data_IF_990866573086
#
_entry.id   IF_990866573086
#
_cell.length_a   1.000
_cell.length_b   1.000
_cell.length_c   1.000
_cell.angle_alpha   90.00
_cell.angle_beta   90.00
_cell.angle_gamma   90.00
#
_symmetry.space_group_name_H-M   'P 1'
#
loop_
_entity.id
_entity.type
_entity.pdbx_description
1 polymer ?
#
# COMPACT_ATOMS: atom_id res chain seq x y z
N UNK A 1 35.70 -7.03 -12.45
CA UNK A 1 34.02 -8.04 -11.31
C UNK A 1 33.25 -6.41 -11.46
N UNK A 2 32.18 -7.22 -12.16
CA UNK A 2 30.86 -5.82 -12.51
C UNK A 2 29.74 -6.61 -11.52
N UNK A 3 29.52 -5.52 -10.83
CA UNK A 3 28.54 -5.53 -10.24
C UNK A 3 27.01 -5.36 -10.76
N UNK A 4 26.42 -6.52 -11.15
CA UNK A 4 25.19 -6.65 -12.09
C UNK A 4 24.29 -5.75 -11.12
N UNK A 5 23.79 -4.59 -11.46
CA UNK A 5 21.94 -3.81 -10.80
C UNK A 5 20.73 -4.33 -11.80
N UNK A 6 20.53 -5.23 -10.91
CA UNK A 6 19.07 -6.11 -10.86
C UNK A 6 18.26 -5.02 -11.06
N UNK A 7 17.72 -4.38 -11.91
CA UNK A 7 16.57 -3.77 -11.63
C UNK A 7 15.37 -4.16 -11.95
N UNK A 8 14.28 -4.76 -11.12
CA UNK A 8 13.06 -5.70 -11.04
C UNK A 8 12.07 -4.56 -10.87
N UNK A 9 11.77 -4.45 -11.59
CA UNK A 9 10.90 -3.41 -12.73
C UNK A 9 9.49 -4.40 -12.17
N UNK A 10 8.60 -4.22 -11.20
CA UNK A 10 7.58 -4.71 -11.01
C UNK A 10 6.58 -4.32 -12.09
N UNK A 11 6.43 -4.41 -13.47
CA UNK A 11 5.36 -4.30 -14.30
C UNK A 11 4.65 -5.75 -13.47
N UNK A 12 2.82 -4.58 -13.82
CA UNK A 12 1.92 -5.31 -13.00
C UNK A 12 1.43 -6.58 -13.67
N UNK A 13 1.88 -7.69 -13.77
CA UNK A 13 1.55 -8.94 -14.06
C UNK A 13 1.49 -9.65 -13.52
N UNK A 14 1.26 -9.76 -11.85
CA UNK A 14 1.02 -11.20 -11.16
C UNK A 14 -0.03 -11.32 -11.04
N UNK A 15 -0.62 -12.29 -11.99
CA UNK A 15 -1.78 -13.44 -12.31
C UNK A 15 -2.08 -13.51 -13.13
N UNK A 16 -1.28 -14.14 -13.89
CA UNK A 16 -1.96 -15.15 -15.55
C UNK A 16 -2.89 -15.91 -15.50
N UNK A 17 -3.69 -15.83 -14.86
CA UNK A 17 -4.73 -17.25 -14.50
C UNK A 17 -6.27 -16.38 -14.45
N UNK A 18 -6.36 -15.29 -13.92
CA UNK A 18 -7.68 -14.63 -13.91
C UNK A 18 -7.67 -13.32 -15.10
N UNK A 19 -8.48 -13.58 -15.64
CA UNK A 19 -8.81 -12.71 -16.84
C UNK A 19 -9.26 -11.28 -16.39
N UNK A 20 -8.56 -10.74 -15.49
CA UNK A 20 -8.98 -9.15 -15.49
C UNK A 20 -8.05 -8.78 -16.73
N UNK A 21 -8.29 -8.91 -17.61
CA UNK A 21 -7.38 -7.91 -18.75
C UNK A 21 -7.71 -6.83 -18.73
N UNK A 22 -6.77 -5.89 -18.31
CA UNK A 22 -6.42 -4.35 -18.31
C UNK A 22 -7.32 -3.90 -19.75
N UNK A 23 -8.61 -3.48 -20.32
CA UNK A 23 -8.62 -2.89 -20.94
C UNK A 23 -7.53 -2.06 -21.97
N UNK A 24 -7.76 -2.71 -23.14
CA UNK A 24 -6.45 -2.14 -24.56
C UNK A 24 -5.43 -1.08 -23.69
N UNK A 25 -3.81 -1.64 -23.44
CA UNK A 25 -3.28 -0.24 -22.99
C UNK A 25 -2.91 0.69 -24.18
N UNK A 26 -4.11 1.42 -23.57
CA UNK A 26 -3.72 3.45 -24.11
C UNK A 26 -2.45 3.41 -23.71
N UNK A 27 -1.56 4.16 -24.23
CA UNK A 27 -0.13 4.86 -23.95
C UNK A 27 -1.12 5.42 -22.70
N UNK A 28 -0.30 5.53 -21.00
CA UNK A 28 -0.61 6.45 -20.26
C UNK A 28 -0.29 8.16 -20.33
N UNK A 29 -1.21 8.33 -20.24
CA UNK A 29 -1.13 9.77 -20.61
C UNK A 29 -0.15 10.68 -19.98
N UNK A 30 -0.07 11.67 -20.10
CA UNK A 30 1.33 12.39 -19.33
C UNK A 30 0.74 12.96 -17.83
N UNK A 31 -0.53 13.18 -17.66
CA UNK A 31 -1.27 13.35 -16.32
C UNK A 31 -1.52 12.57 -15.70
N UNK A 32 -1.21 11.04 -16.52
CA UNK A 32 -0.80 9.46 -15.51
C UNK A 32 0.19 9.38 -14.99
N UNK A 33 1.10 9.81 -15.98
CA UNK A 33 2.41 9.26 -15.58
C UNK A 33 2.95 10.09 -14.58
N UNK A 34 2.38 11.63 -14.40
CA UNK A 34 2.52 12.69 -13.36
C UNK A 34 2.23 12.15 -12.14
N UNK A 35 1.13 11.51 -12.17
CA UNK A 35 0.09 11.47 -10.97
C UNK A 35 0.93 9.84 -10.57
N UNK A 36 1.42 8.98 -11.05
CA UNK A 36 1.95 7.85 -10.74
C UNK A 36 3.27 8.26 -10.49
N UNK A 37 3.95 9.30 -10.79
CA UNK A 37 5.10 9.71 -10.42
C UNK A 37 5.05 10.51 -8.95
N UNK A 38 4.27 11.47 -8.39
CA UNK A 38 4.21 12.29 -7.55
C UNK A 38 3.29 11.12 -6.27
N UNK A 39 2.36 10.06 -6.69
CA UNK A 39 2.47 9.24 -6.20
C UNK A 39 3.43 8.49 -5.18
N UNK A 40 3.83 7.76 -5.95
CA UNK A 40 5.54 7.53 -5.84
C UNK A 40 6.06 8.21 -4.79
N UNK A 41 6.87 9.26 -5.43
CA UNK A 41 7.31 10.19 -4.62
C UNK A 41 7.05 10.26 -2.98
N UNK A 42 5.95 10.56 -2.74
CA UNK A 42 4.74 11.29 -1.32
C UNK A 42 5.52 9.83 -0.57
N UNK A 43 4.87 8.67 -1.69
CA UNK A 43 4.78 7.16 -0.70
C UNK A 43 6.26 6.61 -0.20
N UNK A 44 7.24 6.75 -1.20
CA UNK A 44 8.62 6.45 -0.59
C UNK A 44 9.12 7.52 0.24
N UNK A 45 8.46 8.58 0.62
CA UNK A 45 9.17 9.58 1.60
C UNK A 45 10.14 10.68 0.97
N UNK A 46 10.18 10.81 -0.83
CA UNK A 46 11.02 11.83 -1.20
C UNK A 46 10.33 13.41 -1.07
N UNK A 47 8.85 13.16 -0.56
CA UNK A 47 8.32 14.55 -0.43
C UNK A 47 7.67 13.91 1.15
N UNK A 48 8.17 15.00 2.12
CA UNK A 48 8.00 14.41 3.73
C UNK A 48 6.86 14.89 3.91
N UNK A 49 5.68 14.16 5.16
CA UNK A 49 4.62 14.76 5.51
C UNK A 49 4.73 16.18 5.81
N UNK A 50 3.81 16.74 5.39
CA UNK A 50 3.41 18.15 5.82
C UNK A 50 3.96 19.30 4.36
N UNK A 51 5.43 18.47 4.26
CA UNK A 51 6.02 19.84 3.03
C UNK A 51 5.38 20.52 2.18
N UNK A 52 5.36 21.52 2.02
CA UNK A 52 4.74 22.46 0.93
C UNK A 52 5.65 22.31 -0.39
N UNK A 53 4.47 21.68 -1.51
CA UNK A 53 5.43 21.91 -2.71
C UNK A 53 4.85 23.15 -3.40
N UNK A 54 5.44 23.28 -4.33
CA UNK A 54 4.99 24.58 -5.34
C UNK A 54 4.89 23.51 -6.63
N UNK A 55 3.84 24.48 -7.76
CA UNK A 55 3.45 23.52 -8.75
C UNK A 55 4.58 23.98 -9.94
N UNK A 56 5.10 24.84 -10.28
CA UNK A 56 6.54 25.13 -10.12
C UNK A 56 7.42 24.17 -10.41
N UNK A 57 8.00 23.72 -9.34
CA UNK A 57 9.00 22.78 -9.37
C UNK A 57 8.17 21.40 -9.52
N UNK A 58 6.85 20.84 -9.22
CA UNK A 58 6.44 19.83 -9.25
C UNK A 58 6.52 19.79 -11.10
N UNK A 59 6.04 20.99 -12.09
CA UNK A 59 5.96 20.83 -13.44
C UNK A 59 7.82 20.67 -14.01
N UNK A 60 8.56 20.98 -13.17
CA UNK A 60 9.66 21.11 -13.42
C UNK A 60 10.29 19.70 -13.44
N UNK A 61 9.92 18.97 -12.31
CA UNK A 61 10.30 17.55 -11.64
C UNK A 61 10.14 16.57 -12.53
N UNK A 62 8.77 16.66 -13.12
CA UNK A 62 7.92 15.66 -13.75
C UNK A 62 8.19 16.12 -15.77
N UNK A 63 8.82 17.60 -15.65
CA UNK A 63 8.85 17.29 -17.06
C UNK A 63 7.46 17.33 -17.80
N UNK A 64 6.08 18.48 -16.68
CA UNK A 64 5.40 18.60 -17.46
C UNK A 64 5.05 20.14 -17.28
N UNK A 65 3.78 20.61 -17.88
CA UNK A 65 3.04 21.88 -17.89
C UNK A 65 2.32 21.84 -16.24
N UNK A 66 1.58 22.69 -15.88
CA UNK A 66 0.82 22.91 -14.50
C UNK A 66 -0.13 21.63 -14.42
N UNK A 67 -0.87 22.04 -16.29
CA UNK A 67 -2.49 21.67 -15.84
C UNK A 67 -2.44 19.93 -15.62
N UNK A 68 -1.67 18.95 -16.03
CA UNK A 68 -1.11 17.71 -16.20
C UNK A 68 -0.45 17.53 -14.44
N UNK A 69 0.09 18.53 -13.36
CA UNK A 69 0.28 18.81 -12.38
C UNK A 69 -0.64 19.14 -11.13
N UNK A 70 -1.93 19.48 -11.68
CA UNK A 70 -3.31 19.83 -10.87
C UNK A 70 -4.05 18.77 -11.22
N UNK A 71 -4.06 18.21 -12.22
CA UNK A 71 -4.68 16.80 -12.67
C UNK A 71 -4.53 16.01 -11.41
N UNK A 72 -2.98 15.90 -11.17
CA UNK A 72 -2.71 14.88 -10.42
C UNK A 72 -2.68 14.86 -9.15
N UNK A 73 -2.64 16.45 -8.75
CA UNK A 73 -3.20 17.09 -6.96
C UNK A 73 -4.04 17.37 -7.23
N UNK A 74 -5.24 17.01 -7.66
CA UNK A 74 -6.52 17.10 -7.79
C UNK A 74 -6.93 15.35 -6.72
N UNK A 75 -6.20 14.46 -7.99
CA UNK A 75 -6.44 12.79 -7.80
C UNK A 75 -5.54 12.46 -6.32
N UNK A 76 -4.39 13.23 -6.02
CA UNK A 76 -3.68 12.59 -5.27
C UNK A 76 -4.84 13.10 -3.54
N UNK A 77 -5.20 14.45 -3.95
CA UNK A 77 -5.97 15.22 -2.61
C UNK A 77 -7.17 13.74 -2.31
N UNK A 78 -7.99 13.56 -3.68
CA UNK A 78 -8.88 12.33 -3.15
C UNK A 78 -8.46 10.75 -2.71
N UNK A 79 -7.04 10.57 -3.19
CA UNK A 79 -6.41 9.52 -2.42
C UNK A 79 -5.50 9.78 -1.28
N UNK A 80 -6.22 11.68 -0.01
CA UNK A 80 -5.57 11.71 0.91
C UNK A 80 -4.04 11.46 1.23
N UNK A 81 -3.32 11.61 -0.05
CA UNK A 81 -1.87 11.97 -0.06
C UNK A 81 -1.73 13.23 0.14
N UNK A 82 -2.32 14.07 -0.59
CA UNK A 82 -1.88 15.89 -0.94
C UNK A 82 -3.20 16.30 -0.26
N UNK A 83 -2.91 17.96 0.21
CA UNK A 83 -3.43 19.17 0.56
C UNK A 83 -3.78 20.06 -0.57
N UNK A 84 -4.73 20.27 -0.81
CA UNK A 84 -4.67 21.88 -1.92
C UNK A 84 -4.81 23.02 -1.41
N UNK A 85 -3.92 23.83 -1.43
CA UNK A 85 -4.81 25.29 -0.19
C UNK A 85 -4.66 26.46 -0.72
N UNK A 86 -6.14 26.92 -1.55
CA UNK A 86 -5.84 28.16 -2.21
C UNK A 86 -4.77 29.25 -1.80
N UNK A 87 -3.63 29.54 -3.53
CA UNK A 87 -2.97 30.75 -3.08
C UNK A 87 -1.81 30.14 -2.16
N UNK A 88 -1.97 28.71 -1.52
CA UNK A 88 -0.61 28.59 -1.15
C UNK A 88 0.29 27.26 -1.42
N UNK A 89 -0.33 26.49 -2.83
CA UNK A 89 0.09 25.46 -3.34
C UNK A 89 -0.32 24.22 -2.69
N UNK A 90 0.47 22.95 -2.66
CA UNK A 90 0.07 21.65 -2.88
C UNK A 90 0.89 21.67 -0.72
N UNK A 91 0.62 20.45 -0.22
CA UNK A 91 1.21 20.29 0.91
C UNK A 91 1.14 18.75 1.37
N UNK A 92 1.62 17.63 1.68
CA UNK A 92 2.23 16.61 1.51
C UNK A 92 0.95 16.48 2.98
N UNK A 93 -0.04 15.21 2.49
CA UNK A 93 -0.73 15.28 4.02
C UNK A 93 0.05 14.10 5.10
N UNK A 94 -0.26 15.14 6.34
CA UNK A 94 0.47 14.61 7.43
C UNK A 94 -0.23 13.22 7.88
N UNK A 95 1.17 12.40 8.45
CA UNK A 95 0.17 11.06 9.47
C UNK A 95 -0.16 11.49 10.87
N UNK A 96 -1.14 11.30 11.22
CA UNK A 96 -1.85 11.89 12.61
C UNK A 96 -1.97 10.65 13.07
N UNK A 97 -2.56 9.84 14.47
CA UNK A 97 -2.79 9.18 15.11
C UNK A 97 -3.78 9.03 14.58
N UNK A 98 -5.07 10.25 14.35
CA UNK A 98 -6.57 10.01 13.76
C UNK A 98 -6.54 9.50 12.73
N UNK A 99 -5.65 9.72 11.72
CA UNK A 99 -5.55 9.52 10.28
C UNK A 99 -5.03 7.43 10.69
N UNK A 100 -3.93 7.10 11.41
CA UNK A 100 -4.03 6.14 11.58
C UNK A 100 -5.00 5.43 11.86
N UNK A 101 -5.79 5.52 13.13
CA UNK A 101 -7.18 4.83 13.42
C UNK A 101 -8.05 4.68 12.41
N UNK A 102 -8.28 5.79 11.61
CA UNK A 102 -9.37 5.69 10.63
C UNK A 102 -8.80 4.90 9.39
N UNK A 103 -7.69 4.57 9.22
CA UNK A 103 -6.80 4.15 8.13
C UNK A 103 -7.35 2.04 8.18
N UNK A 104 -6.84 2.11 9.98
CA UNK A 104 -7.07 0.41 10.79
C UNK A 104 -8.67 0.45 10.26
N UNK A 105 -9.60 0.98 10.94
CA UNK A 105 -10.94 0.55 10.76
C UNK A 105 -11.43 0.22 10.00
N UNK A 106 -10.69 1.39 8.42
CA UNK A 106 -11.53 0.95 6.93
C UNK A 106 -10.74 -0.27 6.89
N UNK A 107 -9.31 -0.47 6.79
CA UNK A 107 -8.59 -1.67 6.64
C UNK A 107 -9.49 -2.79 7.04
N UNK A 108 -10.07 -2.89 8.32
CA UNK A 108 -10.62 -4.29 9.08
C UNK A 108 -12.31 -4.27 8.54
N UNK A 109 -12.50 -3.09 8.54
CA UNK A 109 -14.27 -2.68 7.51
C UNK A 109 -13.91 -3.87 6.29
N UNK A 110 -13.06 -3.60 5.08
CA UNK A 110 -12.90 -3.90 3.99
C UNK A 110 -11.75 -5.20 3.48
N UNK A 111 -10.89 -5.39 4.21
CA UNK A 111 -9.74 -6.73 4.19
C UNK A 111 -10.54 -7.94 4.74
N UNK A 112 -11.08 -7.76 6.34
CA UNK A 112 -11.77 -9.00 6.98
C UNK A 112 -12.96 -9.64 5.45
N UNK A 113 -13.85 -8.14 4.98
CA UNK A 113 -15.14 -8.99 4.70
C UNK A 113 -14.58 -9.51 3.01
N UNK A 114 -13.02 -8.89 2.71
CA UNK A 114 -12.43 -9.89 1.24
C UNK A 114 -11.91 -11.03 1.69
N UNK A 115 -11.59 -11.35 2.88
CA UNK A 115 -10.86 -12.27 3.30
C UNK A 115 -11.93 -13.51 3.32
N UNK A 116 -13.14 -12.89 4.24
CA UNK A 116 -14.35 -14.12 3.98
C UNK A 116 -15.31 -14.20 2.64
N UNK A 117 -15.01 -13.07 2.02
CA UNK A 117 -15.76 -13.12 0.78
C UNK A 117 -14.70 -13.84 -0.11
N UNK A 118 -13.00 -14.29 -0.15
CA UNK A 118 -12.44 -15.12 -1.00
C UNK A 118 -12.51 -16.65 -0.69
N UNK A 119 -12.61 -16.97 0.46
CA UNK A 119 -12.68 -18.04 1.34
C UNK A 119 -14.18 -19.03 0.38
N UNK A 120 -15.25 -18.12 0.47
CA UNK A 120 -16.61 -18.38 -0.04
C UNK A 120 -16.56 -18.45 -1.58
N UNK A 121 -15.54 -18.13 -2.26
CA UNK A 121 -15.61 -18.00 -3.92
C UNK A 121 -14.26 -19.07 -4.02
N UNK A 122 -13.15 -19.55 -3.20
CA UNK A 122 -11.93 -19.82 -3.17
C UNK A 122 -11.44 -19.27 -3.99
N UNK A 123 -9.78 -19.91 -4.46
CA UNK A 123 -8.64 -19.84 -5.02
C UNK A 123 -7.97 -21.41 -5.51
N UNK A 124 -7.72 -21.23 -7.01
CA UNK A 124 -6.74 -22.62 -7.06
C UNK A 124 -5.09 -22.50 -6.42
N UNK A 125 -4.86 -23.80 -6.59
CA UNK A 125 -3.47 -24.01 -5.79
C UNK A 125 -2.85 -23.14 -6.15
N UNK A 126 -2.71 -22.82 -7.86
CA UNK A 126 -1.45 -21.76 -8.04
C UNK A 126 -1.68 -20.48 -7.43
N UNK A 127 -2.84 -20.25 -7.13
CA UNK A 127 -2.99 -18.47 -6.73
C UNK A 127 -2.57 -18.77 -5.25
N UNK A 128 -3.25 -19.75 -4.29
CA UNK A 128 -2.33 -20.19 -3.25
C UNK A 128 -1.02 -19.97 -2.69
N UNK A 129 -0.53 -20.64 -3.82
CA UNK A 129 1.02 -20.68 -4.14
C UNK A 129 1.82 -19.44 -4.32
N UNK A 130 0.87 -18.36 -5.36
CA UNK A 130 1.32 -17.53 -5.16
C UNK A 130 1.59 -16.57 -3.95
N UNK A 131 0.26 -16.55 -3.34
CA UNK A 131 -0.06 -15.91 -2.26
C UNK A 131 1.26 -16.18 -0.95
N UNK A 132 1.04 -17.38 -1.35
CA UNK A 132 2.30 -18.05 0.27
C UNK A 132 3.70 -17.79 -0.30
N UNK A 133 3.90 -17.75 -1.27
CA UNK A 133 5.51 -16.74 -1.83
C UNK A 133 5.41 -15.52 -1.20
N UNK A 134 4.35 -14.92 -1.38
CA UNK A 134 4.65 -13.28 -1.33
C UNK A 134 4.56 -13.25 0.72
N UNK A 135 3.28 -13.92 1.45
CA UNK A 135 3.53 -14.48 2.67
C UNK A 135 5.06 -14.83 3.15
N UNK A 136 5.67 -14.90 2.43
CA UNK A 136 7.21 -15.62 3.35
C UNK A 136 7.98 -14.06 3.32
N UNK A 137 8.26 -13.53 2.13
CA UNK A 137 8.90 -12.34 1.95
C UNK A 137 9.25 -11.48 2.97
N UNK A 138 10.79 -11.56 4.13
CA UNK A 138 10.83 -10.60 5.34
C UNK A 138 11.73 -9.92 4.88
N UNK A 139 12.17 -8.65 6.20
CA UNK A 139 12.94 -7.80 6.22
C UNK A 139 13.90 -8.09 7.02
N UNK A 140 15.53 -7.35 7.66
CA UNK A 140 15.80 -7.09 8.60
C UNK A 140 15.70 -5.92 8.63
N UNK A 141 15.93 -5.73 10.14
CA UNK A 141 15.59 -4.17 10.02
C UNK A 141 16.99 -2.96 9.93
N UNK A 142 18.52 -3.71 9.87
CA UNK A 142 19.11 -3.25 9.09
C UNK A 142 19.29 -3.61 7.19
N UNK A 143 18.55 -3.90 6.49
CA UNK A 143 18.42 -4.04 5.18
C UNK A 143 17.00 -3.43 5.04
N UNK A 144 17.73 -1.65 4.78
CA UNK A 144 16.15 -0.64 4.24
C UNK A 144 15.49 -1.37 3.30
N UNK A 145 16.54 -1.90 1.85
CA UNK A 145 15.82 -2.84 0.72
C UNK A 145 15.55 -3.59 0.99
N UNK A 146 15.46 -4.86 1.82
CA UNK A 146 14.58 -5.69 2.00
C UNK A 146 13.42 -5.49 2.72
N UNK A 147 13.53 -4.53 3.78
CA UNK A 147 11.99 -3.95 3.82
C UNK A 147 11.07 -3.23 3.15
N UNK A 148 11.74 -2.46 2.28
CA UNK A 148 10.79 -1.52 0.85
C UNK A 148 10.34 -3.50 0.24
N UNK A 149 11.29 -4.04 -0.49
CA UNK A 149 10.30 -5.05 -0.98
C UNK A 149 9.59 -6.21 0.56
N UNK A 150 9.43 -5.87 1.13
CA UNK A 150 8.77 -6.62 2.54
C UNK A 150 7.00 -6.14 2.48
N UNK A 151 7.45 -4.76 2.43
CA UNK A 151 5.92 -3.59 2.78
C UNK A 151 5.34 -4.23 1.02
N UNK A 152 6.08 -3.64 -0.35
CA UNK A 152 5.80 -4.11 -1.61
C UNK A 152 4.72 -5.67 -1.72
N UNK A 153 5.44 -6.72 -1.16
CA UNK A 153 5.13 -8.18 -0.77
C UNK A 153 3.54 -7.99 -0.22
N UNK A 154 4.02 -7.64 0.92
CA UNK A 154 2.71 -7.37 1.94
C UNK A 154 1.40 -6.82 1.27
N UNK A 155 1.98 -5.68 0.61
CA UNK A 155 0.45 -5.14 -0.11
C UNK A 155 0.18 -5.68 -1.39
N UNK A 156 0.84 -6.74 -2.14
CA UNK A 156 1.10 -7.52 -3.47
C UNK A 156 -0.18 -8.60 -2.48
N UNK A 157 0.05 -9.08 -1.12
CA UNK A 157 -0.65 -10.04 -0.75
C UNK A 157 -2.01 -10.00 -0.07
N UNK A 158 -2.23 -8.80 0.33
CA UNK A 158 -3.76 -8.38 0.60
C UNK A 158 -4.49 -7.97 -0.77
N UNK A 159 -3.97 -7.34 -1.82
CA UNK A 159 -4.61 -7.02 -3.29
C UNK A 159 -4.73 -8.15 -3.80
N UNK A 160 -3.93 -9.55 -3.29
CA UNK A 160 -4.13 -10.88 -3.88
C UNK A 160 -5.44 -11.43 -3.77
N UNK A 161 -5.69 -11.22 -2.25
CA UNK A 161 -6.71 -11.44 -1.61
C UNK A 161 -7.85 -10.61 -1.57
N UNK A 162 -7.99 -9.75 -1.85
CA UNK A 162 -9.02 -8.88 -2.26
C UNK A 162 -9.66 -9.20 -3.86
N UNK A 163 -8.24 -9.89 -5.12
CA UNK A 163 -8.82 -9.96 -6.48
C UNK A 163 -9.98 -11.29 -6.25
N UNK A 164 -9.56 -12.04 -4.98
CA UNK A 164 -10.08 -13.41 -5.11
C UNK A 164 -11.33 -13.39 -4.93
N UNK A 165 -12.08 -12.00 -4.40
CA UNK A 165 -13.50 -11.59 -4.06
C UNK A 165 -14.24 -11.49 -5.50
N UNK A 166 -13.12 -11.19 -6.55
CA UNK A 166 -14.25 -10.26 -7.86
C UNK A 166 -15.10 -9.82 -7.91
N UNK A 167 -14.47 -8.41 -6.82
CA UNK A 167 -15.80 -7.57 -6.43
C UNK A 167 -14.64 -5.96 -6.69
N UNK A 168 -14.56 -5.39 -7.92
CA UNK A 168 -13.66 -4.60 -8.28
C UNK A 168 -14.09 -3.16 -7.39
N UNK A 169 -14.88 -2.83 -6.48
CA UNK A 169 -14.97 -2.05 -5.61
C UNK A 169 -14.67 -2.56 -4.16
N UNK A 170 -14.25 -3.38 -4.11
CA UNK A 170 -13.65 -3.92 -2.76
C UNK A 170 -12.17 -4.02 -2.74
N UNK A 171 -11.69 -4.31 -4.27
CA UNK A 171 -10.47 -4.46 -4.65
C UNK A 171 -9.57 -3.06 -5.03
N UNK A 172 -10.70 -1.87 -4.81
CA UNK A 172 -10.44 -0.91 -4.83
C UNK A 172 -10.41 0.48 -3.77
N UNK A 173 -11.20 -0.23 -2.70
CA UNK A 173 -11.08 0.06 -0.82
C UNK A 173 -9.64 -0.52 -0.66
N UNK A 174 -9.43 -2.15 -1.03
CA UNK A 174 -8.17 -2.08 -0.04
C UNK A 174 -7.14 -1.73 -0.72
N UNK A 175 -6.91 -1.25 -2.36
CA UNK A 175 -5.85 -0.38 -2.72
C UNK A 175 -5.38 0.76 -2.44
N UNK A 176 -6.77 1.59 -1.78
CA UNK A 176 -6.60 3.01 -1.43
C UNK A 176 -6.31 2.97 0.17
N UNK A 177 -6.62 2.23 0.80
CA UNK A 177 -6.26 1.03 2.22
C UNK A 177 -4.20 1.45 2.00
N UNK A 178 -4.24 0.01 1.46
CA UNK A 178 -2.91 -0.36 1.01
C UNK A 178 -2.03 0.86 0.78
N UNK A 179 -2.51 1.92 -0.12
CA UNK A 179 -1.65 2.93 -1.02
C UNK A 179 -0.99 3.98 0.56
N UNK A 180 -2.46 4.25 1.86
CA UNK A 180 -2.23 4.44 2.91
C UNK A 180 -0.63 3.87 3.80
N UNK A 181 -1.50 2.59 4.23
CA UNK A 181 0.03 2.03 4.77
C UNK A 181 0.94 1.89 4.45
N UNK A 182 1.25 1.58 2.82
CA UNK A 182 2.77 1.60 2.51
C UNK A 182 3.54 2.68 2.64
N UNK A 183 3.04 3.89 2.64
CA UNK A 183 3.49 5.42 3.11
C UNK A 183 3.85 5.55 5.03
N UNK A 184 3.02 4.60 5.30
CA UNK A 184 3.30 4.70 6.74
C UNK A 184 4.29 3.63 6.91
N UNK A 185 4.38 2.36 6.53
CA UNK A 185 5.20 1.41 6.72
C UNK A 185 6.38 2.12 6.50
N UNK A 186 6.56 2.62 5.37
CA UNK A 186 7.92 3.08 4.66
C UNK A 186 8.80 4.69 5.18
N UNK A 187 7.54 5.28 6.09
CA UNK A 187 7.63 5.67 7.38
C UNK A 187 8.61 5.56 8.68
N UNK A 188 7.93 4.54 9.25
CA UNK A 188 8.42 3.49 10.17
C UNK A 188 9.99 2.68 9.69
N UNK A 189 9.76 2.60 8.89
CA UNK A 189 11.40 1.53 8.56
C UNK A 189 12.80 2.98 8.96
N UNK A 190 12.42 4.26 8.47
CA UNK A 190 13.67 5.19 8.62
C UNK A 190 13.81 5.70 10.35
N UNK A 191 12.69 4.53 11.14
CA UNK A 191 12.92 4.56 12.60
C UNK A 191 13.76 3.23 13.22
N UNK A 192 13.93 2.48 12.64
CA UNK A 192 14.59 1.43 12.46
C UNK A 192 13.76 0.15 13.24
N UNK A 193 12.17 0.27 13.72
CA UNK A 193 11.40 -0.52 13.97
C UNK A 193 10.61 -1.36 13.21
N UNK A 194 10.93 -2.14 12.62
CA UNK A 194 10.76 -3.82 12.23
C UNK A 194 11.14 -4.54 12.93
N UNK A 195 10.31 -5.08 14.11
CA UNK A 195 10.05 -6.45 14.37
C UNK A 195 9.78 -7.45 13.89
N UNK A 196 10.10 -8.95 14.21
CA UNK A 196 9.38 -10.13 13.45
C UNK A 196 8.58 -9.76 12.60
N UNK A 197 8.66 -10.13 11.47
CA UNK A 197 7.73 -10.23 10.35
C UNK A 197 6.19 -11.38 10.61
N UNK A 198 5.20 -10.76 10.63
CA UNK A 198 3.96 -11.69 10.59
C UNK A 198 3.84 -12.57 9.45
N UNK A 199 5.11 -13.63 8.94
CA UNK A 199 5.04 -14.57 8.09
C UNK A 199 3.65 -15.83 8.55
N UNK A 200 3.61 -15.97 9.72
CA UNK A 200 2.67 -16.82 10.26
C UNK A 200 1.02 -16.55 10.23
N UNK A 201 1.10 -15.32 10.08
CA UNK A 201 -0.23 -14.56 10.23
C UNK A 201 -1.07 -14.46 9.25
N UNK A 202 -0.36 -14.11 7.75
CA UNK A 202 -0.42 -14.19 6.28
C UNK A 202 -0.67 -15.59 6.19
N UNK A 203 -0.04 -16.98 6.44
CA UNK A 203 -0.09 -18.06 6.29
C UNK A 203 -1.49 -18.54 6.86
N UNK A 204 -1.76 -17.94 8.18
CA UNK A 204 -3.16 -18.50 8.85
C UNK A 204 -3.95 -17.89 7.94
N UNK A 205 -4.23 -17.11 7.35
CA UNK A 205 -5.56 -16.33 6.79
C UNK A 205 -5.24 -17.13 5.09
N UNK A 206 -4.27 -17.61 4.63
CA UNK A 206 -4.17 -18.33 3.52
C UNK A 206 -4.94 -19.57 3.44
N UNK A 207 -4.77 -20.27 4.91
CA UNK A 207 -5.12 -21.61 5.26
C UNK A 207 -6.52 -21.86 5.31
N UNK A 208 -7.19 -20.51 5.77
CA UNK A 208 -8.70 -19.84 5.96
C UNK A 208 -9.04 -20.05 4.72
N UNK A 209 -8.53 -19.44 4.26
CA UNK A 209 -9.12 -19.16 2.55
C UNK A 209 -8.86 -20.25 2.04
N UNK A 210 -8.48 -21.25 1.79
CA UNK A 210 -7.75 -22.57 1.11
C UNK A 210 -8.88 -23.54 1.85
N UNK A 211 -9.09 -23.55 3.06
CA UNK A 211 -9.88 -24.82 3.63
C UNK A 211 -11.79 -24.62 3.60
N UNK A 212 -11.84 -23.15 2.61
CA UNK A 212 -12.91 -22.46 2.38
C UNK A 212 -14.01 -22.20 3.98
N UNK A 213 -12.79 -21.72 4.77
CA UNK A 213 -13.86 -21.30 6.03
C UNK A 213 -13.97 -19.83 6.00
N UNK A 214 -15.15 -18.91 5.81
CA UNK A 214 -15.20 -17.49 5.79
C UNK A 214 -15.32 -16.92 7.31
N UNK A 215 -15.19 -17.77 8.52
CA UNK A 215 -15.23 -16.91 9.66
C UNK A 215 -14.02 -17.24 10.07
N UNK A 216 -13.31 -18.28 9.87
CA UNK A 216 -11.93 -18.28 10.39
C UNK A 216 -11.02 -17.07 9.49
N UNK A 217 -11.28 -17.31 8.05
CA UNK A 217 -10.79 -15.95 7.18
C UNK A 217 -10.94 -14.64 7.60
N UNK A 218 -11.96 -13.94 7.92
CA UNK A 218 -12.32 -13.15 8.98
C UNK A 218 -11.57 -12.79 9.87
N UNK A 219 -11.69 -13.51 10.94
CA UNK A 219 -11.10 -13.73 12.12
C UNK A 219 -9.03 -13.58 12.40
N UNK A 220 -9.28 -14.61 11.04
CA UNK A 220 -7.64 -13.94 11.02
C UNK A 220 -6.76 -13.11 9.87
N UNK A 221 -7.40 -12.36 9.30
CA UNK A 221 -7.47 -11.24 9.23
C UNK A 221 -7.84 -9.83 10.01
N UNK A 222 -9.03 -9.99 10.64
CA UNK A 222 -8.98 -9.06 11.67
C UNK A 222 -7.90 -9.14 13.03
N UNK A 223 -7.59 -10.25 13.30
CA UNK A 223 -6.56 -10.24 14.31
C UNK A 223 -4.82 -9.66 13.93
N UNK A 224 -4.82 -10.45 12.32
CA UNK A 224 -3.69 -9.58 11.60
C UNK A 224 -3.28 -8.59 11.57
N UNK A 225 -4.61 -7.60 11.55
CA UNK A 225 -4.86 -6.30 11.25
C UNK A 225 -4.39 -5.50 12.66
N UNK A 226 -5.49 -6.14 13.46
CA UNK A 226 -4.94 -5.53 14.67
C UNK A 226 -3.53 -5.45 15.58
N UNK A 227 -2.94 -6.59 15.47
CA UNK A 227 -1.64 -6.76 15.59
C UNK A 227 -0.52 -6.02 14.65
N UNK A 228 -1.01 -5.54 13.74
CA UNK A 228 -0.39 -4.57 12.94
C UNK A 228 -0.41 -3.09 13.75
N UNK A 229 -1.89 -2.79 13.61
CA UNK A 229 -1.96 -1.05 14.75
C UNK A 229 -1.49 -1.35 16.31
N UNK A 230 -1.22 -2.55 16.63
CA UNK A 230 -0.70 -2.36 17.85
C UNK A 230 0.85 -2.29 17.96
N UNK A 231 1.53 -2.79 16.49
CA UNK A 231 2.97 -2.80 16.48
C UNK A 231 3.08 -0.81 16.11
N UNK A 232 2.50 -0.58 15.27
CA UNK A 232 2.85 0.51 14.02
C UNK A 232 1.90 1.84 15.63
N UNK A 233 1.21 1.22 16.70
CA UNK A 233 0.92 2.45 17.42
C UNK A 233 1.86 2.50 18.47
N UNK A 234 2.66 1.80 18.61
CA UNK A 234 4.05 1.81 19.47
C UNK A 234 4.86 2.44 19.17
N UNK A 235 5.65 2.15 17.94
CA UNK A 235 6.71 3.36 16.90
C UNK A 235 5.76 4.34 17.11
N UNK A 236 4.54 5.38 16.92
CA UNK A 236 4.09 6.18 16.53
C UNK A 236 4.25 7.16 18.55
N UNK A 237 4.28 6.18 19.51
CA UNK A 237 4.21 6.84 20.79
C UNK A 237 5.77 7.28 21.08
N UNK A 238 6.48 6.22 20.61
CA UNK A 238 8.26 6.28 20.93
C UNK A 238 8.82 7.18 20.16
N UNK A 239 8.34 7.99 18.49
CA UNK A 239 8.96 8.94 17.58
C UNK A 239 7.47 9.88 17.35
N UNK A 240 7.12 10.93 18.07
CA UNK A 240 6.24 11.79 17.93
C UNK A 240 6.04 12.71 16.65
N UNK A 241 7.72 13.07 16.17
CA UNK A 241 8.02 13.76 15.77
C UNK A 241 7.44 13.65 13.99
N UNK A 242 7.13 11.93 13.75
CA UNK A 242 6.97 11.83 12.69
C UNK A 242 5.44 11.89 12.54
N UNK A 243 4.32 11.75 13.64
CA UNK A 243 3.48 11.64 13.77
C UNK A 243 2.92 13.06 14.56
N UNK A 244 2.07 13.83 13.50
CA UNK A 244 2.13 15.57 14.32
C UNK A 244 0.73 14.63 14.97
N UNK A 245 0.68 15.15 15.73
CA UNK A 245 -0.52 15.38 16.62
C UNK A 245 -1.53 16.53 16.42
N UNK A 246 -2.61 15.82 16.15
CA UNK A 246 -3.60 16.70 15.57
C UNK A 246 -4.73 17.54 16.40
#
# INVERSE_FOLDING_TARGET
>A
MRRGNGNFVFSGGFLSGTHFRAPNSVPATLSEKVYAGFKRDIVHGVFQPGESLSEKDLARRYGASRTPVREAAVRLQKDRLLRIVPNRGYFVAQITLQVLNDIYEFRTAVECASAELAAVKGASSQVIKELGNLAQVSCRPDDRGGCVRFIEADTAFHLGIASLTRNQMLYQAVNDARSQMERIMLAAIDIHYFGEVPKREHLDILCAIKDRDPERAHQTMHDHIMQSKDKVLGIAVVVPAHFARG
#
